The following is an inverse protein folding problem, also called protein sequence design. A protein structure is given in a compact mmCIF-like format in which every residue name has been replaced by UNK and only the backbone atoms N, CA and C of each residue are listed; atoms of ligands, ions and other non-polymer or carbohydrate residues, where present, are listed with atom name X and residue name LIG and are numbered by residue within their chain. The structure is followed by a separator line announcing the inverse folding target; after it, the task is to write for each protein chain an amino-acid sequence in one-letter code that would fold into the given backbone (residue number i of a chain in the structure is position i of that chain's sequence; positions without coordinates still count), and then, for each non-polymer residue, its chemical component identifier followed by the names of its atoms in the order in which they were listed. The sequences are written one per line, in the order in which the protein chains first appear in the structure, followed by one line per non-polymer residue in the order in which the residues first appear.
data_IF_181377391158
#
_entry.id   IF_181377391158
#
_cell.length_a   1.000
_cell.length_b   1.000
_cell.length_c   1.000
_cell.angle_alpha   90.00
_cell.angle_beta   90.00
_cell.angle_gamma   90.00
#
_symmetry.space_group_name_H-M   'P 1'
#
loop_
_entity.id
_entity.type
_entity.pdbx_description
1 polymer ?
#
# COMPACT_ATOMS: atom_id res chain seq x y z
N UNK A 1 -0.87 -26.99 19.03
CA UNK A 1 -0.81 -25.80 19.56
C UNK A 1 -0.33 -24.51 18.64
N UNK A 2 0.64 -24.82 17.51
CA UNK A 2 0.59 -23.92 16.53
C UNK A 2 -0.23 -23.00 15.75
N UNK A 3 -1.37 -23.76 15.44
CA UNK A 3 -2.10 -23.44 14.43
C UNK A 3 -3.11 -22.56 15.12
N UNK A 4 -3.42 -22.58 16.65
CA UNK A 4 -4.84 -22.22 17.13
C UNK A 4 -3.94 -20.84 17.53
N UNK A 5 -2.42 -19.88 17.39
CA UNK A 5 -1.76 -19.28 17.69
C UNK A 5 -2.16 -18.31 16.53
N UNK A 6 -1.52 -18.47 15.53
CA UNK A 6 -2.03 -18.37 14.20
C UNK A 6 -3.30 -18.04 13.79
N UNK A 7 -3.91 -18.43 14.12
CA UNK A 7 -5.53 -18.36 13.47
C UNK A 7 -6.32 -16.56 14.66
N UNK A 8 -5.56 -16.90 16.18
CA UNK A 8 -5.61 -15.70 16.80
C UNK A 8 -5.38 -14.23 16.34
N UNK A 9 -4.01 -14.74 16.03
CA UNK A 9 -3.48 -13.51 15.49
C UNK A 9 -3.73 -12.59 14.25
N UNK A 10 -4.46 -13.99 12.92
CA UNK A 10 -4.95 -13.62 12.18
C UNK A 10 -6.68 -12.90 12.09
N UNK A 11 -7.41 -13.17 13.44
CA UNK A 11 -8.04 -12.99 13.64
C UNK A 11 -8.50 -11.62 14.25
N UNK A 12 -7.32 -11.25 15.43
CA UNK A 12 -6.84 -9.76 15.96
C UNK A 12 -6.29 -8.75 14.61
N UNK A 13 -5.87 -9.44 13.78
CA UNK A 13 -5.39 -8.29 12.53
C UNK A 13 -6.66 -7.88 11.69
N UNK A 14 -7.75 -9.14 11.42
CA UNK A 14 -8.72 -8.86 10.76
C UNK A 14 -10.06 -7.91 11.57
N UNK A 15 -10.03 -8.29 13.36
CA UNK A 15 -10.72 -6.69 14.18
C UNK A 15 -9.94 -6.02 13.53
N UNK A 16 -8.60 -5.26 13.90
CA UNK A 16 -8.00 -4.12 14.35
C UNK A 16 -7.85 -3.96 12.47
N UNK A 17 -8.38 -4.23 11.70
CA UNK A 17 -8.40 -3.57 10.50
C UNK A 17 -9.81 -3.01 10.29
N UNK A 18 -10.95 -4.05 10.63
CA UNK A 18 -12.26 -3.73 10.30
C UNK A 18 -12.55 -2.96 11.47
N UNK A 19 -12.14 -2.32 12.95
CA UNK A 19 -11.84 -1.33 13.66
C UNK A 19 -11.85 -0.26 12.96
N UNK A 20 -10.55 -0.11 12.23
CA UNK A 20 -9.82 0.61 11.28
C UNK A 20 -10.88 1.45 10.39
N UNK A 21 -11.50 0.74 9.38
CA UNK A 21 -12.42 0.63 8.34
C UNK A 21 -13.55 1.33 9.34
N UNK A 22 -14.15 0.86 10.02
CA UNK A 22 -15.40 1.34 10.87
C UNK A 22 -15.22 2.87 11.27
N UNK A 23 -14.01 3.35 11.81
CA UNK A 23 -13.38 4.51 12.13
C UNK A 23 -13.33 5.42 11.25
N UNK A 24 -13.28 5.03 10.53
CA UNK A 24 -13.23 5.79 9.03
C UNK A 24 -13.82 6.09 8.31
N UNK A 25 -15.11 5.78 8.15
CA UNK A 25 -16.46 5.45 7.84
C UNK A 25 -17.08 6.46 9.07
N UNK A 26 -16.64 6.47 9.72
CA UNK A 26 -17.90 7.32 10.82
C UNK A 26 -16.98 9.01 11.05
N UNK A 27 -16.01 8.94 10.96
CA UNK A 27 -15.17 9.84 10.76
C UNK A 27 -15.46 10.59 9.51
N UNK A 28 -15.74 11.15 9.42
CA UNK A 28 -16.26 12.33 8.07
C UNK A 28 -15.63 12.98 6.86
N UNK A 29 -14.76 11.75 6.07
CA UNK A 29 -13.71 11.84 5.29
C UNK A 29 -12.87 13.13 5.61
N UNK A 30 -12.60 13.75 6.55
CA UNK A 30 -11.81 14.70 6.91
C UNK A 30 -10.23 14.67 7.09
N UNK A 31 -9.82 15.00 6.33
CA UNK A 31 -8.14 14.55 6.28
C UNK A 31 -7.55 15.62 7.04
N UNK A 32 -6.71 15.45 8.02
CA UNK A 32 -5.39 16.34 8.81
C UNK A 32 -4.30 16.80 8.00
N UNK A 33 -4.71 17.46 6.78
CA UNK A 33 -3.40 17.89 6.24
C UNK A 33 -2.63 18.59 6.63
N UNK A 34 -1.21 18.26 6.51
CA UNK A 34 -0.37 19.16 6.60
C UNK A 34 0.78 19.42 5.18
N UNK A 35 2.01 20.20 5.49
CA UNK A 35 2.28 20.07 4.56
C UNK A 35 3.96 18.97 4.75
N UNK A 36 3.98 18.01 3.95
CA UNK A 36 4.99 16.50 4.41
C UNK A 36 5.67 16.81 2.63
N UNK A 37 6.60 16.00 3.21
CA UNK A 37 8.08 15.46 1.76
C UNK A 37 7.65 14.05 1.53
N UNK A 38 6.46 13.60 1.07
CA UNK A 38 6.24 12.19 0.17
C UNK A 38 7.88 11.14 0.43
N UNK A 39 8.77 12.04 -0.41
CA UNK A 39 10.28 11.20 -0.02
C UNK A 39 10.88 10.48 1.01
N UNK A 40 10.67 11.54 2.23
CA UNK A 40 10.97 11.54 3.24
C UNK A 40 9.72 10.60 4.10
N UNK A 41 8.99 10.80 3.96
CA UNK A 41 7.87 9.70 4.42
C UNK A 41 7.77 8.54 3.69
N UNK A 42 7.87 8.42 2.24
CA UNK A 42 8.18 6.98 2.15
C UNK A 42 9.74 6.02 2.37
N UNK A 43 10.60 7.12 2.54
CA UNK A 43 11.63 6.39 2.84
C UNK A 43 11.81 6.19 4.11
N UNK A 44 10.97 6.73 5.53
CA UNK A 44 10.99 6.45 6.98
C UNK A 44 10.13 5.01 6.39
N UNK A 45 9.22 4.55 5.76
CA UNK A 45 8.64 3.58 5.44
C UNK A 45 9.60 2.06 5.24
N UNK A 46 10.29 2.55 3.92
CA UNK A 46 11.26 1.76 3.52
C UNK A 46 12.34 1.19 4.61
N UNK A 47 12.69 2.19 5.84
CA UNK A 47 13.82 1.79 6.35
C UNK A 47 13.66 0.85 7.73
N UNK A 48 11.92 1.24 7.78
CA UNK A 48 11.36 -0.17 8.80
C UNK A 48 10.86 -1.38 8.21
N UNK A 49 10.86 -1.69 6.83
CA UNK A 49 10.44 -2.48 5.98
C UNK A 49 11.64 -3.32 5.53
N UNK A 50 13.11 -2.85 5.55
CA UNK A 50 14.08 -3.17 4.73
C UNK A 50 14.11 -4.26 5.69
N UNK A 51 14.39 -5.00 6.99
CA UNK A 51 14.51 -5.96 7.37
C UNK A 51 13.42 -7.26 7.08
N UNK A 52 12.35 -6.99 6.90
CA UNK A 52 11.63 -7.79 6.41
C UNK A 52 11.97 -8.34 4.74
N UNK A 53 12.69 -7.26 4.15
CA UNK A 53 12.45 -7.77 2.78
C UNK A 53 14.03 -8.59 2.69
N UNK A 54 14.95 -8.15 3.63
CA UNK A 54 16.42 -9.14 4.20
C UNK A 54 15.65 -10.24 4.30
N UNK A 55 14.92 -10.43 5.40
CA UNK A 55 14.76 -11.96 5.84
C UNK A 55 13.93 -12.90 4.80
N UNK A 56 13.62 -12.57 3.82
CA UNK A 56 13.22 -13.10 2.52
C UNK A 56 14.32 -12.97 1.38
N UNK A 57 15.54 -12.33 1.60
CA UNK A 57 16.40 -12.24 0.31
C UNK A 57 15.94 -11.45 -0.41
N UNK A 58 14.82 -10.59 -0.49
CA UNK A 58 14.39 -9.51 -1.32
C UNK A 58 15.46 -8.42 -0.95
N UNK A 59 15.92 -8.18 -2.67
CA UNK A 59 16.35 -6.44 -2.77
C UNK A 59 15.77 -5.22 -2.68
N UNK A 60 15.69 -4.44 -1.60
CA UNK A 60 15.36 -3.29 -1.49
C UNK A 60 15.62 -2.17 -2.35
N UNK A 61 15.52 -1.80 -3.21
CA UNK A 61 15.85 -0.31 -3.85
C UNK A 61 14.88 1.02 -3.86
N UNK A 62 15.38 1.86 -3.43
CA UNK A 62 14.77 3.49 -3.69
C UNK A 62 15.20 4.32 -4.65
N UNK A 63 14.24 4.96 -5.10
CA UNK A 63 14.67 6.32 -5.72
C UNK A 63 13.71 7.64 -5.13
N UNK A 64 13.95 8.30 -4.57
CA UNK A 64 12.91 9.37 -3.44
C UNK A 64 13.59 10.41 -3.61
N UNK A 65 13.13 11.11 -4.56
CA UNK A 65 13.01 12.40 -4.74
C UNK A 65 12.12 13.38 -3.67
N UNK A 66 13.20 14.70 -3.24
CA UNK A 66 11.84 15.77 -2.28
C UNK A 66 10.32 15.69 -2.81
N UNK A 67 9.67 15.43 -2.96
CA UNK A 67 7.87 16.38 -3.26
C UNK A 67 7.52 17.01 -1.92
N UNK A 68 7.23 18.01 -1.46
CA UNK A 68 6.81 19.07 -0.72
C UNK A 68 5.07 18.48 -1.71
N UNK A 69 4.07 17.99 -0.36
CA UNK A 69 2.64 17.91 -0.67
C UNK A 69 1.94 18.38 0.21
N UNK A 70 0.73 18.63 0.04
CA UNK A 70 -0.56 18.80 1.29
C UNK A 70 -1.18 17.67 1.51
N UNK A 71 -0.99 17.02 2.30
CA UNK A 71 -1.33 15.62 3.00
C UNK A 71 -1.67 15.05 4.36
N UNK A 72 -2.52 14.01 4.42
CA UNK A 72 -2.70 13.28 5.42
C UNK A 72 -0.91 12.22 6.27
N UNK A 73 -0.92 13.07 6.72
CA UNK A 73 0.78 12.17 7.18
C UNK A 73 0.28 10.90 7.33
N UNK A 74 -0.34 10.23 8.34
CA UNK A 74 -0.51 9.18 8.79
C UNK A 74 -1.22 8.28 7.86
N UNK A 75 -2.37 8.73 7.14
CA UNK A 75 -3.31 7.87 6.03
C UNK A 75 -2.01 7.73 4.99
N UNK A 76 -0.87 8.68 4.38
CA UNK A 76 0.19 8.48 3.12
C UNK A 76 0.61 7.58 3.67
N UNK A 77 0.82 7.95 4.72
CA UNK A 77 2.46 6.61 5.31
C UNK A 77 1.77 5.35 5.44
N UNK A 78 0.17 4.62 5.50
CA UNK A 78 -0.21 3.30 5.41
C UNK A 78 -0.58 3.18 4.43
N UNK A 79 -0.78 3.94 3.17
CA UNK A 79 -0.46 3.65 1.77
C UNK A 79 1.10 2.78 1.34
N UNK A 80 1.66 4.03 1.91
CA UNK A 80 3.14 3.69 1.58
C UNK A 80 3.10 1.93 2.13
N UNK A 81 3.26 1.79 3.72
CA UNK A 81 3.30 1.04 4.38
C UNK A 81 2.50 -0.67 3.59
N UNK A 82 1.21 -0.85 3.30
CA UNK A 82 0.66 -1.57 2.45
C UNK A 82 1.10 -1.89 1.33
N UNK A 83 1.60 -0.99 0.18
CA UNK A 83 1.88 -1.34 -1.03
C UNK A 83 3.46 -1.62 -0.76
N UNK A 84 4.15 -1.52 -0.09
CA UNK A 84 5.62 -1.95 0.36
C UNK A 84 5.38 -3.33 0.73
N UNK A 85 4.88 -3.62 2.05
CA UNK A 85 4.62 -4.82 2.48
C UNK A 85 3.76 -5.91 1.40
N UNK A 86 3.45 -5.65 0.95
CA UNK A 86 2.39 -6.28 -0.43
C UNK A 86 3.42 -7.02 -1.80
N UNK A 87 4.56 -5.67 -1.71
CA UNK A 87 5.64 -5.98 -3.05
C UNK A 87 6.62 -6.83 -2.03
N UNK A 88 6.93 -7.71 -0.86
CA UNK A 88 7.51 -8.06 -0.23
C UNK A 88 7.33 -9.32 0.37
N UNK A 89 5.79 -9.30 0.36
CA UNK A 89 5.07 -10.64 0.86
C UNK A 89 5.09 -11.36 -0.58
N UNK A 90 4.53 -10.83 -1.47
CA UNK A 90 4.21 -11.23 -2.94
C UNK A 90 5.05 -11.97 -3.99
N UNK A 91 6.53 -11.48 -3.34
CA UNK A 91 8.48 -11.54 -4.10
C UNK A 91 8.44 -12.67 -3.37
N UNK A 92 8.60 -14.04 -3.59
CA UNK A 92 9.72 -14.93 -2.87
C UNK A 92 11.67 -14.54 -2.95
N UNK A 93 11.57 -14.04 -4.10
CA UNK A 93 12.76 -14.13 -4.37
C UNK A 93 13.08 -12.74 -5.52
N UNK A 94 14.48 -11.90 -5.23
CA UNK A 94 14.40 -10.53 -6.43
C UNK A 94 14.25 -9.33 -5.97
N UNK A 95 13.29 -8.33 -6.76
CA UNK A 95 13.77 -6.91 -6.03
C UNK A 95 12.49 -6.16 -6.11
N UNK A 96 12.11 -5.59 -4.74
CA UNK A 96 11.22 -4.86 -4.62
C UNK A 96 11.44 -3.10 -4.95
N UNK A 97 11.03 -2.41 -5.99
CA UNK A 97 11.62 -1.00 -6.58
C UNK A 97 10.57 -0.18 -5.89
N UNK A 98 10.67 1.15 -5.04
CA UNK A 98 9.65 2.19 -4.58
C UNK A 98 10.62 3.64 -5.30
N UNK A 99 9.96 4.14 -5.84
CA UNK A 99 9.84 5.67 -6.43
C UNK A 99 9.04 6.50 -5.91
N UNK A 100 9.72 7.76 -5.21
CA UNK A 100 8.85 8.75 -5.47
C UNK A 100 9.25 9.86 -6.40
N UNK A 101 8.40 10.60 -7.04
CA UNK A 101 8.90 11.48 -8.07
C UNK A 101 7.66 12.41 -8.16
N UNK A 102 7.88 13.60 -8.59
CA UNK A 102 7.20 14.62 -9.12
C UNK A 102 7.04 14.66 -10.90
N UNK A 103 5.42 14.83 -10.69
CA UNK A 103 4.95 14.63 -12.42
C UNK A 103 3.77 15.76 -12.50
N UNK A 104 4.17 17.12 -12.98
CA UNK A 104 3.45 17.96 -13.44
C UNK A 104 2.95 18.54 -11.93
N UNK A 105 1.60 18.53 -11.63
CA UNK A 105 1.02 18.70 -10.07
C UNK A 105 0.95 17.35 -9.02
N UNK A 106 0.99 16.41 -9.68
CA UNK A 106 1.48 15.29 -8.41
C UNK A 106 2.41 14.31 -8.12
N UNK A 107 1.88 14.32 -7.11
CA UNK A 107 2.75 13.73 -6.27
C UNK A 107 2.61 12.02 -6.95
N UNK A 108 3.78 11.41 -7.18
CA UNK A 108 3.58 10.09 -7.68
C UNK A 108 4.49 9.20 -6.55
N UNK A 109 3.73 8.16 -6.12
CA UNK A 109 4.65 7.06 -5.59
C UNK A 109 4.50 5.74 -6.28
N UNK A 110 5.18 5.34 -6.56
CA UNK A 110 5.29 3.76 -7.63
C UNK A 110 6.15 2.97 -6.63
N UNK A 111 6.02 1.42 -6.65
CA UNK A 111 6.10 0.62 -6.00
C UNK A 111 5.94 -0.40 -7.13
N UNK A 112 6.79 -1.31 -7.43
CA UNK A 112 7.53 -2.14 -8.39
C UNK A 112 7.89 -3.53 -7.66
N UNK A 113 7.77 -4.66 -7.93
CA UNK A 113 7.90 -6.14 -7.54
C UNK A 113 8.31 -6.83 -8.79
N UNK A 114 9.52 -7.77 -8.45
CA UNK A 114 9.22 -8.88 -9.55
C UNK A 114 8.86 -10.17 -8.83
N UNK A 115 7.74 -10.41 -8.39
CA UNK A 115 7.25 -11.55 -7.38
C UNK A 115 6.27 -12.17 -8.68
N UNK A 116 5.45 -12.67 -7.83
CA UNK A 116 4.27 -13.63 -8.77
C UNK A 116 3.33 -13.47 -9.91
N UNK A 117 3.39 -11.88 -9.83
CA UNK A 117 2.27 -11.24 -10.96
C UNK A 117 1.01 -11.28 -10.15
N UNK A 118 -0.18 -10.74 -11.07
CA UNK A 118 -1.14 -10.54 -10.80
C UNK A 118 -2.06 -11.06 -11.98
N UNK A 119 -3.22 -12.47 -12.23
CA UNK A 119 -4.21 -12.67 -13.53
C UNK A 119 -4.53 -11.43 -13.73
N UNK A 120 -4.47 -11.25 -15.19
CA UNK A 120 -5.16 -10.37 -15.97
C UNK A 120 -6.80 -10.17 -15.38
N UNK A 121 -7.47 -11.44 -15.08
CA UNK A 121 -8.95 -11.47 -14.59
C UNK A 121 -9.34 -10.65 -13.19
N UNK A 122 -7.72 -11.00 -12.55
CA UNK A 122 -7.96 -10.69 -11.04
C UNK A 122 -7.39 -9.35 -10.82
N UNK A 123 -7.02 -8.74 -11.80
CA UNK A 123 -6.64 -6.92 -11.95
C UNK A 123 -7.59 -6.08 -11.23
N UNK A 124 -8.89 -6.37 -12.12
CA UNK A 124 -10.30 -5.69 -11.64
C UNK A 124 -10.47 -5.74 -10.25
N UNK A 125 -10.54 -6.74 -9.86
CA UNK A 125 -10.85 -6.46 -8.15
C UNK A 125 -10.23 -6.33 -7.22
N UNK A 126 -8.90 -6.47 -7.57
CA UNK A 126 -7.88 -6.07 -6.49
C UNK A 126 -8.52 -5.23 -5.55
N UNK A 127 -9.00 -4.09 -5.81
CA UNK A 127 -9.49 -3.16 -5.11
C UNK A 127 -10.70 -3.44 -4.11
N UNK A 128 -11.14 -4.70 -4.60
CA UNK A 128 -12.76 -5.27 -3.67
C UNK A 128 -12.02 -5.52 -2.12
N UNK A 129 -13.03 -5.36 -1.02
CA UNK A 129 -13.06 -5.39 -0.12
C UNK A 129 -12.76 -7.24 -0.11
N UNK A 130 -12.10 -7.96 0.87
CA UNK A 130 -11.69 -9.27 0.90
C UNK A 130 -11.00 -9.86 -0.17
N UNK A 131 -11.18 -9.21 -1.33
CA UNK A 131 -11.00 -9.92 -2.73
C UNK A 131 -8.84 -10.34 -2.53
N UNK A 132 -9.08 -11.66 -2.70
CA UNK A 132 -8.12 -12.78 -2.80
C UNK A 132 -7.56 -13.05 -4.52
N UNK A 133 -6.73 -13.17 -4.85
CA UNK A 133 -6.26 -14.04 -5.86
C UNK A 133 -5.94 -15.32 -5.61
N UNK A 134 -5.55 -15.74 -4.72
CA UNK A 134 -5.07 -17.24 -4.14
C UNK A 134 -5.67 -17.65 -3.00
N UNK A 135 -6.48 -18.14 -2.28
CA UNK A 135 -7.03 -18.17 -0.83
C UNK A 135 -6.31 -19.76 -0.25
N UNK A 136 -5.14 -20.18 -1.08
CA UNK A 136 -4.92 -21.13 -0.48
C UNK A 136 -3.75 -20.67 0.20
N UNK A 137 -2.74 -20.49 -0.78
CA UNK A 137 -1.17 -19.53 -0.78
C UNK A 137 -1.40 -18.01 0.74
N UNK A 138 -2.72 -17.42 -0.06
CA UNK A 138 -2.91 -16.41 1.39
C UNK A 138 -3.21 -17.17 2.84
N UNK A 139 -3.87 -18.07 2.69
CA UNK A 139 -4.05 -18.67 4.34
C UNK A 139 -2.28 -18.92 5.08
N UNK A 140 -1.31 -18.74 4.45
CA UNK A 140 -0.32 -19.30 4.93
C UNK A 140 0.75 -17.80 5.28
N UNK A 141 0.38 -16.85 4.20
CA UNK A 141 0.76 -15.18 4.43
C UNK A 141 -0.03 -14.54 5.00
N UNK A 142 -1.28 -14.65 6.23
CA UNK A 142 -1.97 -13.77 6.66
C UNK A 142 -2.58 -12.68 6.40
N UNK A 143 -2.68 -12.54 5.22
CA UNK A 143 -3.18 -11.70 4.33
C UNK A 143 -4.95 -11.83 4.51
N UNK A 144 -5.67 -10.12 4.79
CA UNK A 144 -7.13 -9.72 5.25
C UNK A 144 -7.95 -9.60 4.08
N UNK A 145 -7.30 -9.43 2.82
CA UNK A 145 -7.61 -8.76 1.99
C UNK A 145 -8.20 -7.36 1.60
N UNK A 146 -8.34 -6.41 2.71
CA UNK A 146 -8.16 -5.44 3.21
C UNK A 146 -6.87 -4.17 2.72
N UNK A 147 -5.97 -4.12 3.00
CA UNK A 147 -4.77 -3.49 2.62
C UNK A 147 -5.64 -2.74 0.79
N UNK A 148 -5.55 -3.17 -0.03
CA UNK A 148 -5.69 -2.50 -1.21
C UNK A 148 -7.25 -1.94 -1.39
N UNK A 149 -8.23 -2.31 -0.78
CA UNK A 149 -9.50 -1.33 -0.58
C UNK A 149 -9.07 -0.04 0.36
N UNK A 150 -8.22 -0.05 1.48
CA UNK A 150 -8.16 0.82 2.51
C UNK A 150 -7.34 1.56 1.49
N UNK A 151 -6.44 1.29 0.72
CA UNK A 151 -5.11 1.70 -0.16
C UNK A 151 -6.26 2.82 -1.12
N UNK A 152 -6.82 2.17 -1.69
CA UNK A 152 -7.34 2.94 -2.81
C UNK A 152 -8.48 4.46 -2.37
N UNK A 153 -8.97 3.44 -1.09
CA UNK A 153 -10.20 4.34 -0.45
C UNK A 153 -9.47 5.58 0.33
N UNK A 154 -7.97 5.67 0.65
CA UNK A 154 -7.22 6.60 1.67
C UNK A 154 -6.16 7.59 -0.02
N UNK A 155 -6.19 6.85 -1.08
CA UNK A 155 -5.67 7.89 -2.11
C UNK A 155 -6.50 8.14 -2.68
N UNK A 156 -8.16 7.35 -3.05
CA UNK A 156 -9.32 8.87 -3.28
C UNK A 156 -9.91 9.93 -2.22
N UNK A 157 -9.78 9.98 -0.91
CA UNK A 157 -9.83 11.04 -0.24
C UNK A 157 -8.84 11.82 -0.23
N UNK A 158 -7.56 11.59 -1.03
CA UNK A 158 -6.53 13.07 -1.60
C UNK A 158 -6.76 13.03 -2.53
N UNK A 159 -7.83 12.89 -3.29
CA UNK A 159 -8.33 13.18 -4.46
C UNK A 159 -7.36 12.47 -5.63
N UNK A 160 -6.51 11.62 -5.22
CA UNK A 160 -5.80 10.84 -6.25
C UNK A 160 -6.06 9.49 -6.80
N UNK A 161 -5.43 9.23 -7.60
CA UNK A 161 -6.03 7.81 -8.15
C UNK A 161 -4.72 6.44 -8.02
N UNK A 162 -5.32 5.40 -8.08
CA UNK A 162 -4.20 4.38 -8.22
C UNK A 162 -4.14 3.66 -8.85
N UNK A 163 -3.33 3.12 -9.60
CA UNK A 163 -3.30 2.00 -11.04
C UNK A 163 -2.81 0.98 -10.63
N UNK A 164 -2.59 -0.17 -11.07
CA UNK A 164 -1.73 -1.38 -11.29
C UNK A 164 -1.16 -2.02 -12.74
N UNK A 165 -0.18 -2.26 -13.06
CA UNK A 165 0.02 -2.89 -13.96
C UNK A 165 0.62 -4.05 -13.99
N UNK A 166 0.19 -5.24 -14.08
CA UNK A 166 0.85 -6.87 -13.71
C UNK A 166 1.22 -7.62 -14.73
N UNK A 167 1.49 -8.57 -14.63
CA UNK A 167 1.87 -9.90 -15.25
C UNK A 167 2.09 -10.88 -14.91
N UNK A 168 1.54 -12.13 -14.49
CA UNK A 168 1.46 -13.11 -13.85
C UNK A 168 2.95 -13.88 -14.40
N UNK A 169 3.68 -14.61 -13.20
CA UNK A 169 5.21 -14.57 -13.42
C UNK A 169 6.33 -13.44 -13.82
N UNK A 170 5.81 -12.53 -13.72
CA UNK A 170 7.04 -11.15 -14.21
C UNK A 170 6.63 -9.91 -13.01
N UNK A 171 5.64 -10.24 -12.18
CA UNK A 171 5.59 -9.04 -10.77
C UNK A 171 4.51 -8.09 -11.33
N UNK A 172 4.66 -7.13 -10.16
CA UNK A 172 3.84 -5.86 -10.19
C UNK A 172 3.63 -4.67 -10.45
N UNK A 173 3.41 -3.57 -10.80
CA UNK A 173 3.86 -2.04 -10.51
C UNK A 173 2.49 -1.59 -9.99
N UNK A 174 1.94 -0.82 -8.67
CA UNK A 174 0.97 -0.43 -8.44
C UNK A 174 1.58 1.12 -8.44
N UNK A 175 0.96 2.30 -9.17
CA UNK A 175 1.39 3.42 -8.92
C UNK A 175 0.24 4.93 -8.73
N UNK A 176 0.67 5.28 -7.50
CA UNK A 176 -0.08 6.14 -7.27
C UNK A 176 0.49 7.63 -7.56
N UNK A 177 -1.13 7.98 -7.33
CA UNK A 177 -1.16 9.47 -8.47
C UNK A 177 -1.87 10.90 -7.54
N UNK A 178 -1.14 11.60 -6.54
CA UNK A 178 -2.27 12.65 -5.88
C UNK A 178 -1.70 13.77 -5.92
N UNK A 179 -2.73 14.77 -6.26
CA UNK A 179 -2.22 16.43 -6.54
C UNK A 179 -1.58 16.83 -5.44
N UNK A 180 -0.50 17.50 -5.49
CA UNK A 180 0.33 18.33 -4.43
C UNK A 180 -0.24 19.43 -3.69
N UNK A 181 -1.31 19.69 -4.07
CA UNK A 181 -2.34 21.12 -3.58
C UNK A 181 -3.67 20.18 -3.36
N UNK A 182 -3.67 20.00 -1.88
CA UNK A 182 -5.35 19.50 -1.64
C UNK A 182 -5.98 21.30 -1.87
N UNK A 183 -7.23 21.39 -2.67
CA UNK A 183 -8.39 22.03 -2.46
C UNK A 183 -8.71 22.29 -1.05
N UNK A 184 -8.97 23.46 -0.44
CA UNK A 184 -9.78 23.22 0.61
C UNK A 184 -11.50 23.02 0.12
N UNK A 185 -12.00 22.04 0.46
CA UNK A 185 -13.26 22.43 -0.06
C UNK A 185 -13.99 23.85 1.06
N UNK A 186 -14.27 25.20 -0.17
CA UNK A 186 -15.10 25.82 0.80
C UNK A 186 -15.99 25.74 1.55
N UNK A 187 -15.96 26.92 2.43
CA UNK A 187 -17.51 26.66 2.89
C UNK A 187 -18.30 27.36 2.59
#
# INVERSE_FOLDING_TARGET
FGDVNHEVDRLTRIVTELLRLVQEDTSDGQLNLEKLDLGKLVGSVCTRLDSLARNKNIKLVTDLRTVTMDGDRMRLEQVAVNLVENAIKYTDEGTVSVRVAREDNYAVLEVKDTGIGIPEESVEHLFERFYRVDKARSRSTGGTGLGLSITEKLVTQHHGKIEVKSKLGEGSCFTVRIPIRQESEGK
#
